data_IF_824672672242
#
_entry.id   IF_824672672242
#
_cell.length_a   1.000
_cell.length_b   1.000
_cell.length_c   1.000
_cell.angle_alpha   90.00
_cell.angle_beta   90.00
_cell.angle_gamma   90.00
#
_symmetry.space_group_name_H-M   'P 1'
#
loop_
_entity.id
_entity.type
_entity.pdbx_description
1 polymer ?
#
# COMPACT_ATOMS: atom_id res chain seq x y z
N UNK A 1 -19.14 4.72 -19.52
CA UNK A 1 -17.78 4.47 -19.84
C UNK A 1 -17.13 4.58 -18.69
N UNK A 2 -16.64 3.98 -17.96
CA UNK A 2 -15.24 4.06 -16.68
C UNK A 2 -14.08 4.82 -17.75
N UNK A 3 -13.95 6.22 -17.03
CA UNK A 3 -13.03 6.81 -17.96
C UNK A 3 -11.36 6.73 -17.22
N UNK A 4 -11.26 5.85 -16.13
CA UNK A 4 -10.09 5.50 -15.40
C UNK A 4 -9.98 3.93 -15.19
N UNK A 5 -10.16 3.47 -16.20
CA UNK A 5 -9.59 2.06 -16.13
C UNK A 5 -8.61 1.36 -15.15
N UNK A 6 -7.10 2.41 -15.57
CA UNK A 6 -6.43 2.13 -14.96
C UNK A 6 -6.02 2.06 -13.68
N UNK A 7 -6.28 3.24 -12.98
CA UNK A 7 -6.54 3.62 -11.76
C UNK A 7 -7.49 2.61 -10.67
N UNK A 8 -8.67 2.06 -11.74
CA UNK A 8 -9.83 1.52 -10.77
C UNK A 8 -8.96 -0.43 -10.62
N UNK A 9 -8.35 -0.57 -12.18
CA UNK A 9 -6.92 -1.77 -11.62
C UNK A 9 -6.45 -1.86 -10.56
N UNK A 10 -5.54 -0.66 -10.46
CA UNK A 10 -4.63 -0.54 -9.56
C UNK A 10 -4.96 -0.44 -7.87
N UNK A 11 -6.29 -0.03 -7.93
CA UNK A 11 -6.87 -0.24 -6.64
C UNK A 11 -7.88 -1.73 -6.43
N UNK A 12 -8.03 -2.13 -7.08
CA UNK A 12 -8.24 -3.46 -7.27
C UNK A 12 -6.93 -4.37 -6.71
N UNK A 13 -5.80 -4.27 -6.92
CA UNK A 13 -4.56 -4.73 -6.58
C UNK A 13 -4.32 -4.31 -5.15
N UNK A 14 -4.54 -2.68 -5.00
CA UNK A 14 -4.12 -2.93 -3.63
C UNK A 14 -5.28 -3.66 -2.49
N UNK A 15 -6.62 -3.72 -3.10
CA UNK A 15 -7.23 -5.05 -2.43
C UNK A 15 -7.19 -6.22 -1.62
N UNK A 16 -6.46 -6.95 -3.14
CA UNK A 16 -5.64 -8.30 -2.91
C UNK A 16 -4.47 -8.13 -2.24
N UNK A 17 -3.69 -7.00 -2.23
CA UNK A 17 -2.62 -6.88 -1.15
C UNK A 17 -3.20 -6.78 0.19
N UNK A 18 -3.68 -6.39 0.48
CA UNK A 18 -4.79 -6.03 1.42
C UNK A 18 -5.05 -7.46 2.34
N UNK A 19 -6.06 -7.90 1.42
CA UNK A 19 -6.34 -9.09 1.42
C UNK A 19 -5.48 -10.77 2.20
N UNK A 20 -4.11 -10.44 1.04
CA UNK A 20 -3.29 -11.11 1.30
C UNK A 20 -2.29 -11.01 2.30
N UNK A 21 -2.48 -9.48 3.44
CA UNK A 21 -1.44 -9.56 3.90
C UNK A 21 -2.36 -9.66 5.43
N UNK A 22 -3.81 -9.64 5.54
CA UNK A 22 -4.68 -10.31 6.23
C UNK A 22 -4.80 -11.86 6.43
N UNK A 23 -4.80 -12.37 5.26
CA UNK A 23 -4.52 -14.01 4.89
C UNK A 23 -3.36 -14.19 6.03
N UNK A 24 -2.27 -13.86 5.82
CA UNK A 24 -0.54 -13.86 6.60
C UNK A 24 -0.82 -14.00 7.78
N UNK A 25 -1.68 -12.96 8.26
CA UNK A 25 -1.73 -12.95 9.74
C UNK A 25 -2.51 -14.38 9.86
N UNK A 26 -3.79 -14.19 9.37
CA UNK A 26 -4.64 -15.47 10.08
C UNK A 26 -3.95 -16.51 9.91
N UNK A 27 -3.01 -17.07 9.29
CA UNK A 27 -1.69 -18.39 9.09
C UNK A 27 -1.11 -18.24 9.85
N UNK A 28 -0.24 -16.99 10.15
CA UNK A 28 0.62 -17.12 10.96
C UNK A 28 -0.18 -17.37 12.50
N UNK A 29 -1.17 -16.70 12.61
CA UNK A 29 -2.35 -17.35 13.65
C UNK A 29 -2.08 -18.75 13.99
N UNK A 30 -2.59 -19.57 13.15
CA UNK A 30 -2.96 -20.57 13.12
C UNK A 30 -1.78 -21.39 13.28
N UNK A 31 -0.59 -20.69 13.01
CA UNK A 31 0.76 -21.75 12.79
C UNK A 31 1.16 -21.98 14.56
N UNK A 32 1.05 -20.68 15.02
CA UNK A 32 1.42 -20.70 16.34
C UNK A 32 0.53 -20.47 17.55
N UNK A 33 -0.51 -21.33 17.34
CA UNK A 33 -1.70 -20.83 18.13
C UNK A 33 -1.91 -19.83 19.22
N UNK A 34 -1.61 -18.74 18.43
CA UNK A 34 -2.33 -17.74 19.26
C UNK A 34 -3.80 -17.32 19.29
N UNK A 35 -4.73 -17.44 20.35
CA UNK A 35 -6.01 -17.58 20.19
C UNK A 35 -6.22 -16.33 20.73
N UNK A 36 -7.20 -15.72 19.66
CA UNK A 36 -8.11 -14.44 19.60
C UNK A 36 -8.66 -14.18 21.08
N UNK A 37 -8.37 -12.96 21.57
CA UNK A 37 -8.33 -11.42 20.61
C UNK A 37 -6.52 -11.42 20.68
N UNK A 38 -5.66 -12.24 21.36
CA UNK A 38 -4.55 -11.70 21.34
C UNK A 38 -3.52 -11.73 19.98
N UNK A 39 -2.74 -10.57 20.48
CA UNK A 39 -2.17 -9.92 18.95
C UNK A 39 -0.02 -9.88 19.26
N UNK A 40 -0.17 -10.28 20.10
CA UNK A 40 1.35 -10.65 21.02
C UNK A 40 1.27 -12.52 21.07
N UNK A 41 2.50 -12.19 20.96
CA UNK A 41 2.95 -13.52 21.25
C UNK A 41 4.58 -14.08 20.28
N UNK A 42 4.29 -15.02 19.34
CA UNK A 42 5.60 -15.35 18.13
C UNK A 42 5.70 -14.47 17.43
N UNK A 43 7.37 -14.07 17.40
CA UNK A 43 7.95 -13.25 16.75
C UNK A 43 7.35 -13.14 15.42
N UNK A 44 7.50 -14.23 14.72
CA UNK A 44 6.77 -14.06 13.22
C UNK A 44 5.09 -13.80 12.81
N UNK A 45 4.34 -14.03 14.45
CA UNK A 45 2.27 -13.97 14.26
C UNK A 45 2.91 -11.81 14.58
N UNK A 46 3.53 -11.83 15.33
CA UNK A 46 3.80 -10.22 15.60
C UNK A 46 4.44 -9.24 14.29
N UNK A 47 5.13 -9.80 13.70
CA UNK A 47 5.57 -9.57 12.23
C UNK A 47 4.62 -9.19 11.05
N UNK A 48 3.70 -10.45 11.32
CA UNK A 48 2.42 -10.59 10.13
C UNK A 48 1.65 -9.77 10.61
N UNK A 49 1.29 -9.77 11.89
CA UNK A 49 0.38 -8.40 12.18
C UNK A 49 0.74 -6.52 11.89
N UNK A 50 1.78 -6.47 12.20
CA UNK A 50 2.92 -5.11 11.91
C UNK A 50 2.65 -4.90 10.41
N UNK A 51 3.33 -6.06 9.54
CA UNK A 51 3.51 -5.52 8.04
C UNK A 51 1.77 -5.40 8.01
N UNK A 52 0.60 -5.88 8.08
CA UNK A 52 -0.88 -6.31 8.01
C UNK A 52 -1.21 -4.46 8.33
N UNK A 53 -0.68 -4.06 9.52
CA UNK A 53 -1.42 -3.00 10.30
C UNK A 53 -0.65 -2.08 9.19
N UNK A 54 0.71 -1.47 8.92
CA UNK A 54 1.24 -0.67 8.27
C UNK A 54 1.12 -0.76 6.82
N UNK A 55 0.34 -1.65 6.36
CA UNK A 55 -0.01 -1.38 5.02
C UNK A 55 -1.57 -0.83 4.74
N UNK A 56 -2.14 -1.32 6.05
CA UNK A 56 -3.50 -0.63 6.07
C UNK A 56 -3.55 1.10 6.20
N UNK A 57 -2.79 1.65 7.19
CA UNK A 57 -1.88 2.75 7.12
C UNK A 57 -1.63 3.74 6.16
N UNK A 58 -0.59 2.66 5.33
CA UNK A 58 -0.49 3.60 3.92
C UNK A 58 -1.30 3.86 3.17
N UNK A 59 -2.55 2.44 3.39
CA UNK A 59 -3.51 2.38 1.54
C UNK A 59 -4.40 3.64 2.01
N UNK A 60 -4.68 3.97 3.04
CA UNK A 60 -5.49 4.89 3.48
C UNK A 60 -5.28 6.42 3.07
N UNK A 61 -3.68 6.65 3.11
CA UNK A 61 -3.46 7.61 2.46
C UNK A 61 -3.18 7.35 0.83
N UNK A 62 -2.54 6.55 0.63
CA UNK A 62 -2.63 6.18 -1.08
C UNK A 62 -3.45 6.48 -1.79
N UNK A 63 -4.66 5.75 -1.47
CA UNK A 63 -5.49 5.84 -1.95
C UNK A 63 -6.19 7.51 -2.28
N UNK A 64 -6.51 8.45 -0.91
CA UNK A 64 -7.03 9.86 -1.91
C UNK A 64 -5.99 10.20 -2.91
N UNK A 65 -4.49 10.26 -2.29
CA UNK A 65 -3.82 10.56 -3.66
C UNK A 65 -3.31 9.91 -4.79
N UNK A 66 -4.22 9.01 -5.37
CA UNK A 66 -4.35 7.98 -6.27
C UNK A 66 -5.55 8.27 -7.40
N UNK A 67 -6.15 8.50 -6.43
CA UNK A 67 -7.83 9.25 -6.90
C UNK A 67 -7.53 10.69 -7.35
N UNK A 68 -6.66 11.53 -6.90
CA UNK A 68 -6.96 12.62 -6.97
C UNK A 68 -5.97 13.03 -8.07
N UNK A 69 -4.56 12.04 -7.97
CA UNK A 69 -3.62 12.13 -9.51
C UNK A 69 -4.67 11.85 -10.83
N UNK A 70 -5.15 10.48 -10.30
CA UNK A 70 -5.90 10.14 -11.74
C UNK A 70 -7.09 11.24 -12.36
N UNK A 71 -7.32 12.39 -11.11
CA UNK A 71 -8.69 12.77 -11.74
C UNK A 71 -8.02 14.67 -12.53
N UNK A 72 -7.32 14.68 -11.95
CA UNK A 72 -6.71 16.02 -11.67
C UNK A 72 -5.48 15.54 -12.87
N UNK A 73 -4.18 14.81 -13.40
CA UNK A 73 -3.21 14.65 -14.12
C UNK A 73 -3.15 13.49 -15.12
N UNK A 74 -3.73 12.52 -14.83
CA UNK A 74 -4.43 11.61 -15.53
C UNK A 74 -3.86 9.84 -15.19
N UNK A 75 -5.16 9.18 -15.74
CA UNK A 75 -5.00 7.80 -14.92
C UNK A 75 -3.66 6.65 -15.29
N UNK A 76 -3.11 7.11 -16.48
CA UNK A 76 -1.70 6.14 -16.68
C UNK A 76 -0.64 6.81 -15.34
N UNK A 77 -0.26 7.67 -15.21
CA UNK A 77 0.32 8.47 -14.16
C UNK A 77 0.15 7.88 -12.40
N UNK A 78 -1.00 7.46 -12.55
CA UNK A 78 -1.64 7.35 -11.12
C UNK A 78 -1.26 6.54 -11.29
N UNK A 79 -1.73 5.48 -11.87
CA UNK A 79 -1.67 3.45 -12.11
C UNK A 79 -0.39 3.47 -12.08
N UNK A 80 1.06 4.38 -12.33
CA UNK A 80 2.27 3.39 -12.67
C UNK A 80 2.93 3.93 -11.52
N UNK A 81 1.90 4.97 -10.85
CA UNK A 81 2.74 5.28 -9.56
C UNK A 81 2.13 4.09 -8.12
N UNK A 82 1.26 4.07 -8.71
CA UNK A 82 0.71 3.20 -7.20
C UNK A 82 0.61 1.72 -7.54
N UNK A 83 1.05 1.31 -9.25
CA UNK A 83 1.53 0.12 -8.94
C UNK A 83 3.75 -0.01 -8.58
N UNK A 84 4.17 0.86 -8.74
CA UNK A 84 5.35 0.87 -7.79
C UNK A 84 5.56 0.75 -6.34
N UNK A 85 4.42 1.69 -6.10
CA UNK A 85 3.71 1.06 -4.78
C UNK A 85 3.42 -0.36 -4.15
N UNK A 86 2.74 -0.49 -4.61
CA UNK A 86 1.89 -2.12 -4.67
C UNK A 86 3.56 -3.03 -4.75
N UNK A 87 4.20 -3.09 -5.47
CA UNK A 87 5.09 -3.88 -5.66
C UNK A 87 6.47 -3.83 -4.19
N UNK A 88 6.40 -2.46 -4.06
CA UNK A 88 7.08 -2.07 -3.10
C UNK A 88 6.71 -2.96 -1.76
N UNK A 89 5.27 -2.50 -1.69
CA UNK A 89 4.28 -3.55 -0.44
C UNK A 89 4.70 -4.77 -0.33
N UNK A 90 4.51 -5.74 -1.71
CA UNK A 90 5.19 -6.60 -1.34
C UNK A 90 6.42 -7.51 -1.18
N UNK A 91 7.25 -6.59 -1.76
CA UNK A 91 8.40 -6.96 -1.43
C UNK A 91 8.70 -6.37 0.32
N UNK A 92 8.04 -5.15 0.69
CA UNK A 92 8.28 -5.11 1.99
C UNK A 92 8.09 -6.42 3.20
N UNK A 93 6.76 -6.87 2.92
CA UNK A 93 5.64 -7.67 3.75
C UNK A 93 7.09 -9.42 3.18
N UNK A 94 7.49 -9.26 2.39
CA UNK A 94 8.55 -11.08 1.95
C UNK A 94 9.62 -10.54 2.96
N UNK A 95 10.22 -9.25 2.78
CA UNK A 95 11.49 -8.98 3.14
C UNK A 95 11.53 -8.98 5.00
N UNK A 96 10.45 -8.07 5.43
CA UNK A 96 10.11 -8.30 6.90
C UNK A 96 9.78 -9.68 7.94
N UNK A 97 9.31 -10.74 7.30
CA UNK A 97 9.01 -12.43 7.36
C UNK A 97 10.32 -13.17 6.93
N UNK A 98 11.13 -12.95 6.20
CA UNK A 98 12.43 -12.85 5.70
C UNK A 98 12.90 -12.54 7.42
N UNK A 99 13.36 -11.28 7.29
CA UNK A 99 14.60 -11.02 8.34
C UNK A 99 14.28 -9.13 8.19
N UNK A 100 13.83 -8.85 9.44
CA UNK A 100 12.98 -7.42 9.97
C UNK A 100 13.99 -6.31 9.70
N UNK A 101 15.99 -6.81 9.61
CA UNK A 101 16.25 -5.65 9.20
C UNK A 101 16.43 -5.54 7.81
N UNK A 102 15.73 -6.30 7.23
CA UNK A 102 15.68 -6.07 5.71
C UNK A 102 14.32 -5.28 5.04
N UNK A 103 13.92 -5.03 5.90
CA UNK A 103 12.47 -4.18 5.92
C UNK A 103 12.88 -2.54 4.72
N UNK A 104 14.24 -2.21 5.26
CA UNK A 104 14.37 -0.75 5.26
C UNK A 104 14.10 -0.18 3.85
N UNK A 105 15.03 -0.78 2.79
CA UNK A 105 14.85 -0.66 1.60
C UNK A 105 13.45 -0.58 0.54
N UNK A 106 12.78 -1.80 1.11
CA UNK A 106 11.15 -1.70 0.04
C UNK A 106 10.24 -0.81 0.87
N UNK A 107 10.67 -0.60 2.29
CA UNK A 107 9.66 0.33 2.94
C UNK A 107 10.08 1.68 2.06
N UNK A 108 11.09 2.00 1.84
CA UNK A 108 11.91 3.72 1.57
C UNK A 108 11.07 4.06 -0.20
N UNK A 109 11.18 2.64 -0.38
CA UNK A 109 10.41 2.59 -2.16
C UNK A 109 9.08 3.00 -1.97
N UNK A 110 8.63 2.71 -1.26
CA UNK A 110 7.22 2.40 -0.97
C UNK A 110 6.63 4.12 -0.27
N UNK A 111 7.65 4.56 0.24
CA UNK A 111 7.50 5.94 0.87
C UNK A 111 7.78 7.02 -0.32
N UNK A 112 8.87 6.71 -1.28
CA UNK A 112 9.04 7.55 -2.29
C UNK A 112 8.14 7.80 -3.59
N UNK A 113 7.64 6.43 -3.86
CA UNK A 113 6.12 6.28 -4.56
C UNK A 113 5.17 6.57 -3.98
N UNK A 114 4.63 7.01 -3.01
CA UNK A 114 3.78 7.78 -2.12
C UNK A 114 4.07 9.27 -2.19
N UNK A 115 5.13 9.53 -2.11
CA UNK A 115 5.23 11.04 -2.14
C UNK A 115 5.33 11.25 -3.22
N UNK A 116 6.20 11.10 -4.13
CA UNK A 116 5.54 11.08 -5.71
C UNK A 116 3.89 11.57 -6.20
N UNK A 117 3.36 10.39 -5.74
CA UNK A 117 1.61 10.30 -5.97
C UNK A 117 1.01 11.53 -5.18
N UNK A 118 1.89 12.17 -3.83
CA UNK A 118 1.31 13.33 -3.05
C UNK A 118 1.28 14.46 -3.95
N UNK A 119 2.87 14.50 -4.74
CA UNK A 119 3.26 15.85 -5.25
C UNK A 119 2.74 15.78 -6.45
N UNK A 120 2.54 14.81 -7.07
CA UNK A 120 1.14 14.73 -8.51
C UNK A 120 -0.49 15.07 -8.04
N UNK A 121 -0.48 14.30 -7.18
CA UNK A 121 -1.86 15.01 -6.82
C UNK A 121 -1.90 16.55 -6.59
N UNK A 122 -0.65 16.46 -5.90
CA UNK A 122 -1.01 18.30 -4.80
C UNK A 122 -0.50 19.42 -6.11
N UNK A 123 0.16 18.93 -7.42
CA UNK A 123 0.62 19.49 -8.66
C UNK A 123 -0.98 19.91 -9.19
N UNK A 124 -1.94 18.55 -9.40
CA UNK A 124 -2.93 18.66 -10.28
C UNK A 124 -3.79 19.47 -10.00
N UNK A 125 -4.28 19.44 -8.42
CA UNK A 125 -4.91 19.96 -7.73
C UNK A 125 -4.67 21.86 -7.95
N UNK A 126 -3.66 22.13 -7.49
CA UNK A 126 -2.92 23.63 -7.63
C UNK A 126 -3.46 24.46 -9.05
N UNK A 127 -2.65 23.38 -10.41
CA UNK A 127 -2.71 23.67 -11.29
C UNK A 127 -3.98 23.97 -11.88
N UNK A 128 -5.56 23.19 -11.43
CA UNK A 128 -6.82 23.20 -11.73
C UNK A 128 -7.45 24.55 -11.07
N UNK A 129 -6.73 24.70 -9.89
CA UNK A 129 -7.16 26.52 -8.83
C UNK A 129 -6.50 27.42 -9.35
N UNK A 130 -5.13 27.17 -10.29
CA UNK A 130 -4.60 28.48 -10.24
C UNK A 130 -4.72 28.83 -12.13
N UNK A 131 -5.31 27.78 -12.51
CA UNK A 131 -5.36 27.78 -13.91
C UNK A 131 -6.81 27.76 -14.63
N UNK A 132 -7.91 28.01 -13.72
CA UNK A 132 -9.35 27.94 -14.07
C UNK A 132 -9.39 29.68 -14.50
#
# INVERSE_FOLDING_TARGET
MANLPLTALTTLFIVLLLFGVAAAVGVARKRHDIRAPAMTGHPEFERACRVQTNTIEWTLMVLPCLWIAAAFVGDGIAAVCGSVWIGARVWYAVAYRRDPDSRGTPFLLAALAFGALGLIAGFGVMRALLGG
#
